data_IF_017361285128
#
_entry.id   IF_017361285128
#
_cell.length_a   1.000
_cell.length_b   1.000
_cell.length_c   1.000
_cell.angle_alpha   90.00
_cell.angle_beta   90.00
_cell.angle_gamma   90.00
#
_symmetry.space_group_name_H-M   'P 1'
#
loop_
_entity.id
_entity.type
_entity.pdbx_description
1 polymer ?
#
# COMPACT_ATOMS: atom_id res chain seq x y z
N UNK A 1 -27.32 -11.51 -2.19
CA UNK A 1 -26.98 -10.82 -3.51
C UNK A 1 -26.78 -9.12 -2.83
N UNK A 2 -25.34 -9.13 -2.59
CA UNK A 2 -24.52 -7.62 -2.22
C UNK A 2 -25.69 -6.87 -3.02
N UNK A 3 -26.03 -5.24 -2.48
CA UNK A 3 -26.04 -4.48 -3.65
C UNK A 3 -25.28 -4.00 -4.34
N UNK A 4 -25.79 -3.45 -5.56
CA UNK A 4 -24.44 -2.81 -6.57
C UNK A 4 -24.03 -1.67 -5.74
N UNK A 5 -22.59 -1.91 -5.97
CA UNK A 5 -22.13 -0.57 -5.12
C UNK A 5 -22.41 0.49 -6.23
N UNK A 6 -22.80 1.81 -5.39
CA UNK A 6 -23.15 3.04 -5.76
C UNK A 6 -22.25 3.89 -6.74
N UNK A 7 -22.58 4.88 -7.52
CA UNK A 7 -21.74 5.46 -8.57
C UNK A 7 -20.38 6.34 -7.69
N UNK A 8 -20.93 6.98 -6.40
CA UNK A 8 -20.23 7.47 -5.70
C UNK A 8 -18.79 6.52 -4.80
N UNK A 9 -19.77 5.33 -4.82
CA UNK A 9 -18.56 4.36 -4.05
C UNK A 9 -17.25 3.99 -5.02
N UNK A 10 -17.93 3.26 -6.40
CA UNK A 10 -17.26 3.13 -7.70
C UNK A 10 -16.16 4.51 -7.55
N UNK A 11 -16.64 5.40 -7.38
CA UNK A 11 -15.56 6.28 -8.09
C UNK A 11 -14.51 6.67 -7.41
N UNK A 12 -15.22 6.72 -5.70
CA UNK A 12 -13.97 6.63 -4.07
C UNK A 12 -12.89 5.20 -4.70
N UNK A 13 -13.51 3.98 -4.74
CA UNK A 13 -12.88 3.07 -4.79
C UNK A 13 -11.64 2.54 -5.73
N UNK A 14 -11.84 3.61 -7.10
CA UNK A 14 -11.41 3.68 -8.41
C UNK A 14 -9.74 4.80 -7.86
N UNK A 15 -10.25 5.61 -7.01
CA UNK A 15 -9.56 6.99 -6.96
C UNK A 15 -8.29 6.39 -5.56
N UNK A 16 -8.85 5.45 -4.97
CA UNK A 16 -8.09 5.27 -3.85
C UNK A 16 -7.62 4.18 -4.17
N UNK A 17 -7.42 3.21 -5.22
CA UNK A 17 -6.82 2.39 -5.83
C UNK A 17 -5.63 2.88 -6.53
N UNK A 18 -5.88 3.91 -7.36
CA UNK A 18 -5.53 4.43 -8.20
C UNK A 18 -4.22 5.57 -7.18
N UNK A 19 -4.45 5.69 -5.93
CA UNK A 19 -3.45 6.27 -5.27
C UNK A 19 -2.39 5.23 -4.68
N UNK A 20 -3.00 3.95 -4.73
CA UNK A 20 -2.10 2.86 -3.96
C UNK A 20 -1.84 2.29 -4.65
N UNK A 21 -2.05 2.26 -6.09
CA UNK A 21 -0.71 2.15 -6.79
C UNK A 21 0.06 2.88 -7.50
N UNK A 22 -0.01 4.21 -6.63
CA UNK A 22 1.21 5.21 -6.61
C UNK A 22 2.11 5.28 -5.78
N UNK A 23 1.69 4.53 -4.81
CA UNK A 23 2.25 4.39 -3.75
C UNK A 23 3.68 3.38 -3.76
N UNK A 24 2.80 2.32 -4.11
CA UNK A 24 3.45 0.95 -4.45
C UNK A 24 2.81 0.31 -5.80
N UNK A 25 3.25 0.57 -6.70
CA UNK A 25 2.90 0.56 -8.28
C UNK A 25 3.13 -1.33 -8.51
N UNK A 26 2.20 -1.75 -9.71
CA UNK A 26 2.27 -3.15 -9.93
C UNK A 26 1.33 -3.48 -10.99
N UNK A 27 1.70 -4.50 -11.90
CA UNK A 27 0.86 -4.94 -13.43
C UNK A 27 -0.70 -4.65 -13.36
N UNK A 28 -1.22 -4.23 -14.29
CA UNK A 28 -2.97 -3.99 -14.47
C UNK A 28 -3.45 -5.12 -14.27
N UNK A 29 -4.43 -4.98 -14.07
CA UNK A 29 -5.81 -6.50 -13.52
C UNK A 29 -6.26 -7.08 -15.47
N UNK A 30 -6.00 -5.75 -16.22
CA UNK A 30 -6.47 -6.35 -17.47
C UNK A 30 -5.89 -5.20 -18.21
N UNK A 31 -5.66 -4.54 -19.93
CA UNK A 31 -5.26 -3.84 -20.47
C UNK A 31 -6.07 -2.56 -20.20
N UNK A 32 -6.92 -2.28 -19.90
CA UNK A 32 -8.37 -1.20 -19.46
C UNK A 32 -7.95 -1.01 -18.25
N UNK A 33 -7.18 -1.12 -17.77
CA UNK A 33 -7.57 -0.87 -15.98
C UNK A 33 -6.81 0.78 -16.10
N UNK A 34 -7.81 1.40 -15.63
CA UNK A 34 -7.32 3.03 -15.62
C UNK A 34 -7.03 3.45 -13.89
N UNK A 35 -7.59 2.12 -12.76
CA UNK A 35 -6.79 2.76 -11.23
C UNK A 35 -5.43 2.02 -11.79
N UNK A 36 -5.32 0.81 -11.70
CA UNK A 36 -3.81 0.48 -12.03
C UNK A 36 -2.90 0.93 -13.14
N UNK A 37 -1.99 1.54 -13.03
CA UNK A 37 -1.66 2.06 -14.47
C UNK A 37 -0.40 0.89 -15.07
N UNK A 38 -0.19 -0.04 -14.20
CA UNK A 38 1.09 -0.80 -14.90
C UNK A 38 2.63 -0.56 -14.75
N UNK A 39 2.74 0.41 -13.87
CA UNK A 39 3.69 0.92 -13.83
C UNK A 39 5.63 0.70 -13.34
N UNK A 40 4.87 -0.80 -12.83
CA UNK A 40 6.09 -1.61 -12.45
C UNK A 40 5.61 -3.33 -12.61
N UNK A 41 6.55 -3.97 -12.91
CA UNK A 41 6.27 -5.47 -12.80
C UNK A 41 5.79 -6.23 -11.67
N UNK A 42 5.23 -7.40 -11.62
CA UNK A 42 5.06 -7.98 -10.15
C UNK A 42 3.50 -7.63 -9.22
N UNK A 43 3.69 -7.73 -8.40
CA UNK A 43 2.56 -6.84 -7.79
C UNK A 43 2.59 -5.94 -6.57
N UNK A 44 1.51 -5.01 -6.94
CA UNK A 44 1.24 -3.90 -6.37
C UNK A 44 0.33 -3.57 -5.09
N UNK A 45 0.32 -2.33 -4.41
CA UNK A 45 -0.53 -2.15 -3.39
C UNK A 45 -1.59 -2.75 -3.44
N UNK A 46 -2.16 -2.34 -4.85
CA UNK A 46 -3.77 -2.48 -5.18
C UNK A 46 -4.36 -4.17 -4.71
N UNK A 47 -3.12 -4.87 -5.47
CA UNK A 47 -3.04 -6.54 -5.52
C UNK A 47 -2.79 -7.33 -4.43
N UNK A 48 -2.08 -6.47 -3.28
CA UNK A 48 -2.27 -6.65 -1.53
C UNK A 48 -3.35 -6.56 -0.80
N UNK A 49 -4.06 -5.90 -1.83
CA UNK A 49 -5.11 -5.92 -0.80
C UNK A 49 -5.47 -4.78 0.09
N UNK A 50 -5.16 -2.89 -0.29
CA UNK A 50 -4.86 -1.41 -0.11
C UNK A 50 -6.17 -1.47 0.33
N UNK A 51 -7.46 -1.28 -1.15
CA UNK A 51 -8.60 -0.96 -0.40
C UNK A 51 -9.11 -2.32 1.06
N UNK A 52 -9.15 -3.07 0.70
CA UNK A 52 -9.37 -3.94 1.91
C UNK A 52 -9.25 -3.61 3.29
N UNK A 53 -7.60 -3.36 3.33
CA UNK A 53 -7.13 -2.60 4.63
C UNK A 53 -7.41 -1.46 4.79
N UNK A 54 -7.50 -0.56 3.84
CA UNK A 54 -8.17 0.75 4.14
C UNK A 54 -9.68 0.73 4.95
N UNK A 55 -10.31 0.12 4.45
CA UNK A 55 -11.86 -0.52 4.67
C UNK A 55 -11.91 -0.74 6.05
N UNK A 56 -10.96 -1.70 6.67
CA UNK A 56 -10.55 -2.36 8.04
C UNK A 56 -10.64 -1.47 9.57
N UNK A 57 -11.74 -1.95 10.06
CA UNK A 57 -12.19 -0.98 10.92
C UNK A 57 -11.00 -0.85 12.32
N UNK A 58 -10.18 -1.46 12.29
CA UNK A 58 -9.14 -1.40 13.21
C UNK A 58 -8.03 0.02 12.97
N UNK A 59 -8.75 0.27 11.37
CA UNK A 59 -7.03 1.40 10.71
C UNK A 59 -7.71 2.70 11.66
N UNK A 60 -9.33 3.16 12.10
CA UNK A 60 -9.68 4.28 12.03
C UNK A 60 -9.67 5.10 11.08
N UNK A 61 -9.39 5.05 10.07
CA UNK A 61 -9.19 5.86 8.82
C UNK A 61 -11.02 5.89 7.96
N UNK A 62 -11.56 4.80 8.11
CA UNK A 62 -12.40 4.61 7.03
C UNK A 62 -13.48 5.77 6.70
N UNK A 63 -13.99 6.59 8.02
CA UNK A 63 -14.83 7.66 8.14
C UNK A 63 -14.12 8.26 6.87
N UNK A 64 -12.86 9.00 6.98
CA UNK A 64 -12.21 9.96 6.39
C UNK A 64 -12.08 9.63 4.87
N UNK A 65 -12.31 7.97 4.47
CA UNK A 65 -11.83 7.87 3.10
C UNK A 65 -12.94 8.77 1.91
N UNK A 66 -13.80 9.10 2.33
CA UNK A 66 -14.89 9.95 1.46
C UNK A 66 -14.03 10.95 1.23
N UNK A 67 -13.94 11.82 1.86
CA UNK A 67 -13.26 13.01 2.12
C UNK A 67 -11.90 13.05 1.42
N UNK A 68 -10.83 12.05 1.87
CA UNK A 68 -9.56 12.35 1.14
C UNK A 68 -9.95 11.86 -0.38
N UNK A 69 -10.69 10.78 -0.99
CA UNK A 69 -10.67 10.29 -2.42
C UNK A 69 -11.20 11.60 -2.84
N UNK A 70 -12.20 12.77 -2.23
CA UNK A 70 -12.70 13.96 -3.01
C UNK A 70 -11.77 14.79 -3.12
N UNK A 71 -10.99 14.96 -2.01
CA UNK A 71 -9.99 15.82 -1.92
C UNK A 71 -8.88 15.78 -2.92
N UNK A 72 -8.50 14.54 -3.21
CA UNK A 72 -7.41 13.94 -4.20
C UNK A 72 -7.72 14.20 -5.61
N UNK A 73 -9.10 14.32 -6.14
CA UNK A 73 -9.50 14.47 -7.17
C UNK A 73 -9.94 15.84 -7.42
N UNK A 74 -9.95 16.86 -6.14
CA UNK A 74 -10.27 18.40 -6.27
C UNK A 74 -8.11 18.14 -6.26
N UNK A 75 -7.51 17.84 -5.90
CA UNK A 75 -5.79 18.35 -6.16
C UNK A 75 -5.67 18.07 -7.42
N UNK A 76 -6.13 16.76 -8.15
CA UNK A 76 -5.66 16.73 -9.32
C UNK A 76 -6.31 17.61 -10.88
N UNK A 77 -7.22 17.92 -10.25
CA UNK A 77 -8.17 19.21 -10.95
C UNK A 77 -7.02 20.28 -11.17
N UNK A 78 -6.68 20.53 -10.00
CA UNK A 78 -5.89 22.27 -9.74
C UNK A 78 -4.17 21.61 -10.51
N UNK A 79 -3.78 20.47 -9.90
CA UNK A 79 -2.45 20.11 -11.13
C UNK A 79 -2.87 20.28 -12.35
N UNK A 80 -3.40 19.36 -13.06
CA UNK A 80 -4.06 19.23 -13.99
C UNK A 80 -4.14 20.77 -15.13
N UNK A 81 -4.93 21.88 -14.73
CA UNK A 81 -5.04 23.21 -14.97
C UNK A 81 -3.39 24.06 -14.74
N UNK A 82 -2.47 23.78 -13.95
CA UNK A 82 -1.16 24.15 -13.38
C UNK A 82 -0.14 23.43 -14.58
N UNK A 83 -0.50 22.48 -15.00
CA UNK A 83 0.42 22.05 -16.04
C UNK A 83 -0.10 21.94 -17.45
N UNK A 84 -0.89 22.34 -17.67
CA UNK A 84 -2.35 22.76 -18.73
C UNK A 84 -2.79 20.93 -19.48
N UNK A 85 -2.69 20.10 -18.74
CA UNK A 85 -3.27 18.76 -19.00
C UNK A 85 -4.45 18.63 -18.91
N UNK A 86 -4.98 18.22 -20.41
CA UNK A 86 -6.44 18.04 -20.28
C UNK A 86 -6.69 16.71 -19.67
N UNK A 87 -7.63 16.76 -19.08
CA UNK A 87 -8.64 15.17 -18.27
C UNK A 87 -9.59 14.22 -18.66
N UNK A 88 -9.42 13.30 -19.04
CA UNK A 88 -10.36 12.51 -19.48
C UNK A 88 -11.55 12.94 -18.11
N UNK A 89 -12.60 13.00 -18.98
CA UNK A 89 -13.96 13.25 -17.75
C UNK A 89 -14.52 11.71 -17.63
N UNK A 90 -14.81 10.75 -18.55
CA UNK A 90 -15.44 9.66 -18.27
C UNK A 90 -14.69 8.25 -17.14
N UNK A 91 -13.74 9.23 -15.92
CA UNK A 91 -12.97 8.82 -14.82
C UNK A 91 -12.87 9.57 -14.21
N UNK A 92 -12.58 9.36 -12.89
CA UNK A 92 -12.51 10.28 -11.72
C UNK A 92 -10.69 10.86 -12.00
N UNK A 93 -11.02 12.71 -11.77
CA UNK A 93 -9.59 13.18 -12.00
C UNK A 93 -8.44 12.60 -11.82
N UNK A 94 -8.12 12.03 -10.51
CA UNK A 94 -7.02 12.10 -10.08
C UNK A 94 -6.43 10.22 -10.72
N UNK A 95 -7.55 9.72 -11.51
CA UNK A 95 -7.57 8.21 -12.20
C UNK A 95 -6.96 8.49 -13.36
N UNK A 96 -8.13 9.77 -14.13
CA UNK A 96 -6.91 10.36 -15.50
C UNK A 96 -5.57 10.50 -15.80
N UNK A 97 -5.23 10.81 -14.36
CA UNK A 97 -3.47 11.34 -14.53
C UNK A 97 -2.74 10.11 -14.92
N UNK A 98 -1.63 10.30 -15.89
CA UNK A 98 -0.49 9.32 -16.28
C UNK A 98 0.05 9.58 -14.89
N UNK A 99 0.86 8.27 -14.85
CA UNK A 99 1.16 7.62 -13.69
C UNK A 99 2.37 8.75 -13.09
N UNK A 100 3.22 8.93 -14.13
CA UNK A 100 4.21 10.14 -13.61
C UNK A 100 3.24 11.55 -13.08
N UNK A 101 2.34 12.28 -13.40
CA UNK A 101 1.40 13.40 -12.74
C UNK A 101 0.83 12.72 -11.90
N UNK A 102 0.87 11.67 -11.43
CA UNK A 102 0.32 10.96 -9.98
C UNK A 102 1.41 10.85 -9.11
N UNK A 103 1.89 10.30 -9.71
CA UNK A 103 3.62 10.54 -8.82
C UNK A 103 4.27 11.92 -8.25
N UNK A 104 4.45 12.66 -9.20
CA UNK A 104 4.32 14.14 -8.92
C UNK A 104 3.35 15.11 -7.93
N UNK A 105 1.81 14.84 -8.11
CA UNK A 105 0.96 15.08 -7.59
C UNK A 105 1.20 14.95 -5.73
N UNK A 106 1.25 13.03 -5.67
CA UNK A 106 1.66 12.69 -4.36
C UNK A 106 2.91 13.28 -3.32
N UNK A 107 3.36 13.33 -4.59
CA UNK A 107 4.99 13.86 -3.92
C UNK A 107 4.90 15.18 -3.14
N UNK A 108 4.18 16.24 -3.77
CA UNK A 108 3.72 17.53 -3.34
C UNK A 108 2.47 17.50 -2.33
N UNK A 109 1.98 16.34 -2.07
CA UNK A 109 1.00 16.34 -1.46
C UNK A 109 1.02 16.22 -0.13
N UNK A 110 2.71 15.09 -0.08
CA UNK A 110 3.62 14.13 0.53
C UNK A 110 4.72 15.40 1.59
N UNK A 111 5.02 16.46 0.65
CA UNK A 111 6.42 17.05 1.38
C UNK A 111 6.09 18.02 2.60
N UNK A 112 7.61 18.28 3.43
CA UNK A 112 7.21 18.36 4.69
C UNK A 112 6.84 20.33 4.29
N UNK A 113 5.66 20.89 4.88
CA UNK A 113 5.37 21.66 4.97
C UNK A 113 3.74 22.15 4.55
N UNK A 114 3.31 20.72 3.26
CA UNK A 114 1.94 20.64 3.35
C UNK A 114 1.04 20.85 4.03
N UNK A 115 0.10 21.54 3.56
CA UNK A 115 -1.37 21.55 5.31
C UNK A 115 -2.01 20.15 5.42
N UNK A 116 -2.18 19.65 5.03
CA UNK A 116 -2.29 18.23 4.26
C UNK A 116 -1.83 17.17 4.48
N UNK A 117 -0.69 17.09 4.80
CA UNK A 117 0.86 16.42 4.75
C UNK A 117 0.31 15.14 5.05
N UNK A 118 -0.34 15.37 6.72
CA UNK A 118 -0.19 13.99 7.44
C UNK A 118 -1.46 13.02 6.99
N UNK A 119 -2.43 13.34 6.39
CA UNK A 119 -3.30 12.85 6.08
C UNK A 119 -3.37 12.48 4.49
N UNK A 120 -2.34 12.84 3.87
CA UNK A 120 -1.55 12.02 2.43
C UNK A 120 -0.65 10.65 3.09
N UNK A 121 0.53 11.08 4.33
CA UNK A 121 1.39 10.31 4.81
C UNK A 121 0.60 8.90 5.32
N UNK A 122 -0.06 9.15 6.14
CA UNK A 122 -1.24 8.43 6.81
C UNK A 122 -1.72 7.19 5.51
N UNK A 123 -2.32 8.06 4.32
CA UNK A 123 -3.05 7.10 3.48
C UNK A 123 -2.02 6.13 3.10
N UNK A 124 -1.11 6.71 2.45
CA UNK A 124 0.28 6.28 1.65
C UNK A 124 1.01 5.18 2.64
N UNK A 125 1.14 5.44 4.11
CA UNK A 125 1.76 4.25 5.03
C UNK A 125 0.15 2.92 4.74
N UNK A 126 -0.86 2.82 4.81
CA UNK A 126 -1.42 1.93 4.59
C UNK A 126 -1.03 1.38 3.19
N UNK A 127 -1.25 2.06 2.08
CA UNK A 127 -0.83 1.48 0.87
C UNK A 127 0.12 0.74 0.99
N UNK A 128 1.79 0.81 1.84
CA UNK A 128 2.42 0.56 2.28
C UNK A 128 2.56 -1.07 3.33
N UNK A 129 1.41 -0.71 3.67
CA UNK A 129 1.10 -1.86 5.04
C UNK A 129 0.56 -2.90 4.46
N UNK A 130 -0.80 -2.65 3.66
CA UNK A 130 -1.27 -3.72 2.85
C UNK A 130 0.08 -4.65 1.85
N UNK A 131 0.97 -4.20 1.17
CA UNK A 131 1.91 -4.69 0.69
C UNK A 131 3.12 -5.50 1.73
N UNK A 132 3.54 -4.56 2.60
CA UNK A 132 4.63 -5.09 3.56
C UNK A 132 4.45 -6.13 4.60
N UNK A 133 3.14 -5.98 5.13
CA UNK A 133 2.92 -6.45 6.16
C UNK A 133 1.52 -7.25 6.69
N UNK A 134 0.42 -7.09 5.47
CA UNK A 134 -0.89 -6.92 4.98
C UNK A 134 -1.44 -7.04 6.51
N UNK A 135 -1.31 -5.24 7.24
CA UNK A 135 -1.96 -6.23 8.36
C UNK A 135 -3.58 -6.02 9.01
N UNK A 136 -4.14 -6.21 7.81
CA UNK A 136 -5.67 -6.91 7.77
C UNK A 136 -5.68 -7.85 7.97
N UNK A 137 -4.84 -9.20 7.86
CA UNK A 137 -5.11 -10.16 7.56
C UNK A 137 -3.58 -10.98 9.46
N UNK A 138 -4.13 -12.11 9.30
CA UNK A 138 -3.18 -12.75 10.13
C UNK A 138 -2.03 -13.20 9.15
N UNK A 139 -1.02 -12.92 9.69
CA UNK A 139 0.43 -13.56 8.42
C UNK A 139 0.28 -14.86 8.28
N UNK A 140 0.21 -15.98 8.76
CA UNK A 140 0.48 -17.38 8.48
C UNK A 140 -1.20 -17.82 7.69
N UNK A 141 -2.30 -17.02 8.39
CA UNK A 141 -3.14 -17.10 6.98
C UNK A 141 -2.95 -16.39 5.42
N UNK A 142 -2.36 -15.19 5.61
CA UNK A 142 -2.02 -14.00 4.43
C UNK A 142 -0.88 -15.34 3.25
N UNK A 143 -0.05 -15.72 4.31
CA UNK A 143 1.25 -16.43 3.14
C UNK A 143 0.29 -17.54 3.10
N UNK A 144 -0.55 -18.39 3.54
CA UNK A 144 -1.06 -19.64 3.20
C UNK A 144 -1.80 -19.03 1.64
N UNK A 145 -2.73 -18.38 2.15
CA UNK A 145 -3.27 -17.74 0.64
C UNK A 145 -2.64 -16.97 -0.49
N UNK A 146 -1.21 -16.90 -0.55
CA UNK A 146 -0.60 -16.33 -1.47
C UNK A 146 -0.68 -15.49 -1.80
N UNK A 147 -0.84 -14.23 -0.32
CA UNK A 147 -0.35 -12.58 -0.21
C UNK A 147 0.32 -12.36 -0.96
N UNK A 148 0.31 -11.66 -2.06
CA UNK A 148 1.66 -11.69 -2.83
C UNK A 148 2.57 -10.25 -2.63
N UNK A 149 2.23 -9.42 -2.11
CA UNK A 149 3.09 -8.69 -1.11
C UNK A 149 4.37 -9.16 -0.43
N UNK A 150 3.55 -9.98 0.62
CA UNK A 150 4.41 -10.97 1.53
C UNK A 150 5.55 -12.26 1.26
N UNK A 151 4.77 -12.54 -0.09
CA UNK A 151 5.53 -13.50 -0.95
C UNK A 151 6.63 -12.60 -1.75
N UNK A 152 6.41 -11.87 -2.66
CA UNK A 152 7.54 -10.86 -3.19
C UNK A 152 8.52 -10.51 -2.18
N UNK A 153 8.30 -10.26 -0.83
CA UNK A 153 9.11 -10.07 -0.10
C UNK A 153 9.79 -11.31 0.53
N UNK A 154 9.38 -12.55 0.45
CA UNK A 154 10.03 -13.43 1.01
C UNK A 154 9.70 -14.41 2.49
N UNK A 155 8.75 -14.00 2.91
CA UNK A 155 7.77 -14.48 3.63
C UNK A 155 7.55 -15.77 3.52
N UNK A 156 8.00 -17.00 4.38
CA UNK A 156 7.65 -18.34 3.83
C UNK A 156 6.53 -18.57 4.84
N UNK A 157 5.84 -19.62 5.13
CA UNK A 157 5.59 -20.35 5.73
C UNK A 157 5.80 -20.89 6.63
N UNK A 158 4.95 -21.11 8.35
CA UNK A 158 5.91 -21.80 9.21
C UNK A 158 5.65 -23.00 9.03
N UNK A 159 6.87 -23.59 9.98
CA UNK A 159 6.62 -25.07 9.75
C UNK A 159 5.49 -26.18 9.96
N UNK A 160 5.60 -27.14 9.92
CA UNK A 160 4.38 -27.99 9.84
C UNK A 160 3.63 -28.07 11.54
N UNK A 161 4.58 -27.89 12.49
CA UNK A 161 4.10 -27.54 13.60
C UNK A 161 3.70 -25.69 13.94
N UNK A 162 3.44 -25.20 12.76
CA UNK A 162 2.87 -23.99 12.84
C UNK A 162 3.90 -22.77 13.66
N UNK A 163 5.47 -23.28 13.58
CA UNK A 163 6.57 -21.95 14.57
C UNK A 163 7.24 -21.68 13.05
N UNK A 164 7.72 -20.50 13.57
CA UNK A 164 8.31 -19.31 12.75
C UNK A 164 9.99 -20.23 12.42
N UNK A 165 10.76 -20.84 11.86
CA UNK A 165 12.24 -21.16 12.35
C UNK A 165 12.88 -20.66 11.33
N UNK A 166 13.78 -20.03 11.50
CA UNK A 166 14.76 -19.17 10.74
C UNK A 166 16.36 -20.19 10.55
N UNK A 167 16.25 -21.17 10.21
CA UNK A 167 17.67 -21.74 10.35
C UNK A 167 18.71 -21.27 10.02
N UNK A 168 19.10 -20.26 8.76
CA UNK A 168 20.16 -18.82 8.57
C UNK A 168 19.92 -18.29 9.72
N UNK A 169 20.28 -18.38 11.00
CA UNK A 169 20.07 -17.16 11.98
C UNK A 169 21.40 -16.42 12.10
N UNK A 170 21.44 -14.98 11.91
CA UNK A 170 22.62 -13.74 12.08
C UNK A 170 23.64 -13.96 10.39
N UNK A 171 24.48 -13.16 10.47
CA UNK A 171 25.25 -12.53 9.07
C UNK A 171 26.05 -13.74 8.75
N UNK A 172 26.17 -14.72 9.04
CA UNK A 172 27.38 -15.78 8.76
C UNK A 172 28.80 -15.15 8.95
N UNK A 173 28.53 -13.95 9.83
CA UNK A 173 30.16 -14.05 10.58
C UNK A 173 29.90 -13.42 11.98
N UNK A 174 31.09 -13.36 12.21
CA UNK A 174 31.04 -13.06 14.33
C UNK A 174 30.95 -11.42 13.86
N UNK A 175 29.88 -10.91 14.44
CA UNK A 175 29.75 -9.57 14.97
C UNK A 175 30.52 -9.14 15.91
N UNK A 176 30.49 -9.90 17.44
CA UNK A 176 31.39 -9.80 18.39
C UNK A 176 32.08 -10.60 19.41
N UNK A 177 32.83 -10.45 20.10
CA UNK A 177 33.10 -11.30 21.37
C UNK A 177 32.00 -11.55 21.90
N UNK A 178 31.85 -12.52 22.29
CA UNK A 178 31.12 -12.98 24.10
C UNK A 178 31.93 -12.49 24.90
N UNK A 179 30.97 -11.67 25.68
CA UNK A 179 31.55 -11.15 27.47
C UNK A 179 31.49 -12.50 27.88
N UNK A 180 33.03 -12.41 28.72
CA UNK A 180 32.75 -13.56 29.63
C UNK A 180 32.13 -14.07 30.83
N UNK A 181 31.51 -12.52 30.90
CA UNK A 181 30.01 -12.83 32.37
C UNK A 181 28.55 -13.01 30.96
N UNK A 182 28.57 -13.61 30.02
CA UNK A 182 27.26 -14.26 29.39
C UNK A 182 27.10 -15.48 29.74
N UNK A 183 26.03 -16.19 30.20
CA UNK A 183 25.51 -16.89 30.43
C UNK A 183 25.30 -18.48 29.17
N UNK A 184 25.47 -19.53 29.16
CA UNK A 184 25.30 -20.15 28.19
C UNK A 184 23.83 -20.17 27.18
N UNK A 185 22.92 -19.61 27.88
CA UNK A 185 21.60 -19.08 27.09
C UNK A 185 21.77 -17.85 26.73
N UNK A 186 23.11 -17.62 26.37
CA UNK A 186 23.39 -15.82 25.98
C UNK A 186 22.98 -14.63 26.49
N UNK A 187 22.18 -14.51 27.86
CA UNK A 187 22.11 -13.70 29.14
C UNK A 187 23.29 -13.01 29.66
N UNK A 188 23.45 -11.87 29.62
CA UNK A 188 24.62 -11.19 30.84
C UNK A 188 24.08 -11.83 32.00
N UNK A 189 25.20 -12.29 32.75
CA UNK A 189 25.70 -12.84 34.34
C UNK A 189 25.32 -11.87 35.38
#
# INVERSE_FOLDING_TARGET
>A
MQPEATEEERVMNMTLEAYADTIVPGEKRFDGDRAVAGAAPGPGSVAAGALELLNFDATGVTAGLPYLAQSLNDHAKAYAGEVELELDHDVAPFVALPYEHRRELVHRLTTPGHPEKDGWVSLALFCNMAFDSAAHKHTAEAIREGHPGLLALGYQAPDADGFWRFPKYGYGRKLAELHPDTTPSGSPA
#
